data_IF_705951973824
#
_entry.id   IF_705951973824
#
_cell.length_a   1.000
_cell.length_b   1.000
_cell.length_c   1.000
_cell.angle_alpha   90.00
_cell.angle_beta   90.00
_cell.angle_gamma   90.00
#
_symmetry.space_group_name_H-M   'P 1'
#
loop_
_entity.id
_entity.type
_entity.pdbx_description
1 polymer ?
#
# COMPACT_ATOMS: atom_id res chain seq x y z
N UNK A 1 -45.84 81.39 46.61
CA UNK A 1 -47.22 81.19 47.30
C UNK A 1 -47.66 79.97 46.58
N UNK A 2 -49.00 78.97 46.75
CA UNK A 2 -49.24 78.42 48.06
C UNK A 2 -49.47 76.72 48.07
N UNK A 3 -49.26 76.69 48.84
CA UNK A 3 -49.69 75.20 49.26
C UNK A 3 -51.18 74.75 49.68
N UNK A 4 -51.41 73.78 48.91
CA UNK A 4 -52.91 73.52 49.93
C UNK A 4 -53.10 71.65 49.71
N UNK A 5 -52.79 71.04 50.87
CA UNK A 5 -52.91 69.46 50.92
C UNK A 5 -53.79 68.42 50.59
N UNK A 6 -53.84 67.68 50.40
CA UNK A 6 -54.43 65.99 50.27
C UNK A 6 -55.78 65.89 51.07
N UNK A 7 -56.50 64.64 50.58
CA UNK A 7 -57.65 63.70 50.81
C UNK A 7 -56.97 62.84 49.99
N UNK A 8 -56.35 61.35 50.00
CA UNK A 8 -57.15 60.29 50.65
C UNK A 8 -58.52 59.91 50.86
N UNK A 9 -58.16 58.62 50.06
CA UNK A 9 -58.24 57.36 50.82
C UNK A 9 -58.30 56.17 49.70
N UNK A 10 -57.51 54.93 50.38
CA UNK A 10 -57.54 53.19 50.24
C UNK A 10 -58.30 52.53 48.80
N UNK A 11 -57.94 51.67 48.56
CA UNK A 11 -56.91 50.11 49.35
C UNK A 11 -56.57 49.18 47.96
N UNK A 12 -55.63 48.29 48.31
CA UNK A 12 -54.97 47.66 49.16
C UNK A 12 -54.44 46.22 48.61
N UNK A 13 -53.05 46.29 48.72
CA UNK A 13 -51.83 45.54 49.14
C UNK A 13 -52.80 44.05 49.46
N UNK A 14 -52.25 42.45 49.30
CA UNK A 14 -51.25 42.10 49.20
C UNK A 14 -51.66 40.71 48.89
N UNK A 15 -51.06 39.59 47.85
CA UNK A 15 -50.55 38.36 48.45
C UNK A 15 -49.80 37.72 47.30
N UNK A 16 -48.61 36.78 47.79
CA UNK A 16 -47.87 35.83 46.81
C UNK A 16 -46.28 36.37 47.10
N UNK A 17 -45.53 36.03 48.28
CA UNK A 17 -44.82 35.53 48.24
C UNK A 17 -43.97 34.17 47.25
N UNK A 18 -42.61 34.32 47.33
CA UNK A 18 -41.99 34.08 46.26
C UNK A 18 -41.86 32.39 46.27
N UNK A 19 -41.45 31.77 45.16
CA UNK A 19 -41.33 30.91 44.77
C UNK A 19 -40.88 31.01 42.89
N UNK A 20 -39.55 30.83 42.05
CA UNK A 20 -38.98 29.92 41.98
C UNK A 20 -37.65 30.40 40.75
N UNK A 21 -37.01 31.42 41.23
CA UNK A 21 -35.84 31.79 40.76
C UNK A 21 -34.98 30.37 40.14
N UNK A 22 -35.58 28.46 39.67
CA UNK A 22 -34.91 27.93 39.63
C UNK A 22 -35.47 26.91 38.33
N UNK A 23 -35.45 27.92 37.18
CA UNK A 23 -36.23 27.42 35.98
C UNK A 23 -35.38 27.86 34.50
N UNK A 24 -34.03 28.36 34.56
CA UNK A 24 -33.38 28.65 33.26
C UNK A 24 -31.41 28.28 33.30
N UNK A 25 -31.43 27.14 34.33
CA UNK A 25 -29.72 26.92 33.82
C UNK A 25 -30.17 25.82 33.86
N UNK A 26 -31.43 24.66 33.51
CA UNK A 26 -31.04 23.52 32.93
C UNK A 26 -30.57 23.21 31.87
N UNK A 27 -29.19 23.17 32.27
CA UNK A 27 -28.00 22.55 31.90
C UNK A 27 -28.37 21.62 30.36
N UNK A 28 -28.79 22.17 29.24
CA UNK A 28 -28.22 20.78 28.16
C UNK A 28 -26.82 21.01 27.59
N UNK A 29 -26.43 20.47 28.69
CA UNK A 29 -24.77 19.80 28.47
C UNK A 29 -25.47 18.75 27.10
N UNK A 30 -25.57 18.62 25.52
CA UNK A 30 -25.89 17.77 25.00
C UNK A 30 -24.62 16.63 25.13
N UNK A 31 -25.45 15.55 25.91
CA UNK A 31 -24.60 14.55 26.72
C UNK A 31 -23.58 13.75 24.90
N UNK A 32 -22.53 14.36 24.97
CA UNK A 32 -21.52 13.99 23.86
C UNK A 32 -21.75 12.23 23.70
N UNK A 33 -22.39 11.76 22.18
CA UNK A 33 -22.59 10.59 22.28
C UNK A 33 -21.08 9.72 22.30
N UNK A 34 -20.90 8.79 23.03
CA UNK A 34 -19.89 8.58 23.30
C UNK A 34 -19.88 6.42 22.22
N UNK A 35 -20.95 6.71 21.47
CA UNK A 35 -21.10 4.95 21.11
C UNK A 35 -19.94 4.81 20.07
N UNK A 36 -20.21 3.61 20.08
CA UNK A 36 -18.83 2.63 18.43
C UNK A 36 -19.27 3.41 17.33
N UNK A 37 -19.93 4.47 16.80
CA UNK A 37 -19.84 4.99 15.61
C UNK A 37 -20.79 5.51 15.15
N UNK A 38 -21.46 5.89 13.71
CA UNK A 38 -22.44 6.75 13.41
C UNK A 38 -22.88 6.19 12.06
N UNK A 39 -23.90 6.18 11.34
CA UNK A 39 -24.35 6.68 10.09
C UNK A 39 -24.69 8.05 9.89
N UNK A 40 -24.16 8.99 8.09
CA UNK A 40 -23.91 9.96 8.40
C UNK A 40 -23.72 10.71 9.59
N UNK A 41 -25.16 11.74 9.72
CA UNK A 41 -24.85 12.43 10.84
C UNK A 41 -25.81 11.64 11.97
N UNK A 42 -25.97 10.49 12.20
CA UNK A 42 -26.80 9.83 12.78
C UNK A 42 -26.26 8.72 13.69
N UNK A 43 -26.02 8.43 14.95
CA UNK A 43 -25.55 7.53 16.05
C UNK A 43 -25.81 6.78 15.62
N UNK A 44 -25.30 4.88 15.36
CA UNK A 44 -25.72 3.61 15.25
C UNK A 44 -26.64 3.11 16.18
N UNK A 45 -26.24 3.66 17.34
CA UNK A 45 -26.93 2.71 18.59
C UNK A 45 -28.14 4.09 19.14
N UNK A 46 -27.95 5.07 19.62
CA UNK A 46 -29.00 6.02 20.28
C UNK A 46 -29.92 6.68 19.18
N UNK A 47 -29.61 7.05 18.14
CA UNK A 47 -29.94 7.80 16.83
C UNK A 47 -29.63 8.97 17.16
N UNK A 48 -29.23 9.80 17.85
CA UNK A 48 -29.01 11.25 18.32
C UNK A 48 -28.16 11.69 16.91
N UNK A 49 -28.48 12.71 16.71
CA UNK A 49 -27.90 13.61 15.56
C UNK A 49 -26.65 13.74 16.14
N UNK A 50 -25.75 14.11 15.48
CA UNK A 50 -23.73 14.47 15.52
C UNK A 50 -23.90 15.90 14.90
N UNK A 51 -23.50 16.78 15.57
CA UNK A 51 -23.05 17.73 14.94
C UNK A 51 -21.72 17.97 14.41
N UNK A 52 -20.76 17.13 14.90
CA UNK A 52 -19.62 16.65 14.25
C UNK A 52 -19.37 15.50 13.45
N UNK A 53 -18.38 16.05 12.64
CA UNK A 53 -17.81 14.81 11.82
C UNK A 53 -16.94 13.49 12.19
N UNK A 54 -17.44 13.33 13.84
CA UNK A 54 -16.24 12.82 14.71
C UNK A 54 -15.83 11.05 14.04
N UNK A 55 -14.87 10.47 14.63
CA UNK A 55 -14.31 9.28 13.95
C UNK A 55 -13.82 8.98 12.29
N UNK A 56 -13.32 7.94 12.09
CA UNK A 56 -13.32 7.52 11.17
C UNK A 56 -13.93 7.33 9.86
N UNK A 57 -14.12 7.21 8.49
CA UNK A 57 -15.05 6.85 7.68
C UNK A 57 -14.44 5.61 7.23
N UNK A 58 -15.37 4.66 6.92
CA UNK A 58 -15.16 3.13 6.25
C UNK A 58 -16.46 2.70 5.20
N UNK A 59 -16.48 4.00 4.69
CA UNK A 59 -17.21 4.02 2.81
C UNK A 59 -17.14 3.16 2.34
N UNK A 60 -16.18 2.45 1.94
CA UNK A 60 -15.68 1.24 1.32
C UNK A 60 -16.86 0.05 1.94
N UNK A 61 -17.06 0.03 3.05
CA UNK A 61 -17.71 -1.19 3.87
C UNK A 61 -19.31 -0.85 3.52
N UNK A 62 -19.78 0.71 3.95
CA UNK A 62 -21.00 1.06 3.74
C UNK A 62 -20.98 2.99 3.60
N UNK A 63 -21.65 3.53 2.51
CA UNK A 63 -21.43 5.01 2.65
C UNK A 63 -21.86 5.52 4.12
N UNK A 64 -21.28 6.46 4.32
CA UNK A 64 -21.48 7.05 5.54
C UNK A 64 -21.23 6.47 6.60
N UNK A 65 -20.82 5.28 6.78
CA UNK A 65 -20.60 4.69 8.20
C UNK A 65 -18.75 5.24 8.38
N UNK A 66 -18.90 5.75 10.24
CA UNK A 66 -18.16 6.32 10.65
C UNK A 66 -17.79 5.42 11.75
N UNK A 67 -17.03 4.78 12.50
CA UNK A 67 -16.41 4.50 13.64
C UNK A 67 -15.39 5.08 14.65
N UNK A 68 -15.48 5.21 15.79
CA UNK A 68 -14.60 6.02 16.90
C UNK A 68 -13.70 5.02 16.87
N UNK A 69 -12.35 5.73 17.38
CA UNK A 69 -11.17 4.87 17.58
C UNK A 69 -11.34 3.81 18.79
N UNK A 70 -11.84 3.72 19.65
CA UNK A 70 -12.30 2.59 20.68
C UNK A 70 -12.57 1.66 19.87
N UNK A 71 -13.78 1.41 18.93
CA UNK A 71 -14.28 0.59 18.56
C UNK A 71 -13.58 0.07 17.39
N UNK A 72 -12.72 0.95 16.60
CA UNK A 72 -12.19 0.17 15.91
C UNK A 72 -11.22 -0.38 15.93
N UNK A 73 -10.60 -0.47 17.22
CA UNK A 73 -9.68 -1.19 18.00
C UNK A 73 -10.09 -2.93 18.34
N UNK A 74 -11.56 -2.09 19.21
CA UNK A 74 -12.17 -3.57 19.95
C UNK A 74 -12.31 -4.30 18.59
N UNK A 75 -12.70 -3.90 17.21
CA UNK A 75 -12.82 -5.04 16.02
C UNK A 75 -11.27 -5.41 15.54
N UNK A 76 -10.30 -4.54 15.74
CA UNK A 76 -8.99 -4.98 15.47
C UNK A 76 -8.31 -6.01 16.07
N UNK A 77 -8.98 -6.04 17.55
CA UNK A 77 -8.34 -7.02 18.50
C UNK A 77 -9.31 -8.59 18.54
N UNK A 78 -10.87 -8.22 17.87
CA UNK A 78 -11.20 -9.74 17.89
C UNK A 78 -10.95 -9.93 16.49
N UNK A 79 -11.00 -9.17 15.16
CA UNK A 79 -10.51 -9.67 14.04
C UNK A 79 -9.12 -10.67 14.20
N UNK A 80 -7.87 -10.19 14.66
CA UNK A 80 -6.75 -10.72 15.03
C UNK A 80 -6.95 -12.24 15.87
N UNK A 81 -7.49 -12.16 16.75
CA UNK A 81 -7.99 -13.46 17.67
C UNK A 81 -8.38 -14.45 16.24
N UNK A 82 -9.22 -14.03 15.39
CA UNK A 82 -9.92 -14.63 14.50
C UNK A 82 -8.87 -15.56 13.35
N UNK A 83 -8.26 -14.23 13.12
CA UNK A 83 -7.11 -14.48 11.62
C UNK A 83 -6.23 -15.48 12.45
N UNK A 84 -5.61 -15.57 13.99
CA UNK A 84 -4.40 -16.11 13.99
C UNK A 84 -4.91 -17.13 14.62
N UNK A 85 -6.67 -18.01 14.66
CA UNK A 85 -6.89 -19.22 14.99
C UNK A 85 -6.87 -19.82 14.16
N UNK A 86 -7.39 -19.14 12.69
CA UNK A 86 -7.44 -20.02 11.11
C UNK A 86 -5.85 -19.67 10.58
N UNK A 87 -4.64 -19.26 11.02
CA UNK A 87 -3.67 -19.28 10.86
C UNK A 87 -3.78 -18.33 9.49
N UNK A 88 -4.58 -17.15 9.70
CA UNK A 88 -4.37 -16.16 8.41
C UNK A 88 -3.79 -14.77 9.20
N UNK A 89 -3.39 -14.03 7.83
CA UNK A 89 -2.67 -12.66 7.92
C UNK A 89 -3.91 -11.45 7.20
N UNK A 90 -3.26 -10.84 7.08
CA UNK A 90 -3.64 -9.50 6.01
C UNK A 90 -2.99 -9.03 5.18
N UNK A 91 -3.30 -9.20 3.94
CA UNK A 91 -2.64 -8.42 2.61
C UNK A 91 -3.23 -7.73 1.86
N UNK A 92 -3.08 -6.41 1.93
CA UNK A 92 -2.87 -5.14 1.45
C UNK A 92 -2.48 -5.04 0.54
N UNK A 93 -3.46 -4.89 -1.15
CA UNK A 93 -3.00 -5.02 -2.70
C UNK A 93 -3.25 -3.62 -3.17
N UNK A 94 -2.32 -3.43 -3.74
CA UNK A 94 -2.93 -2.13 -4.82
C UNK A 94 -3.17 -2.84 -5.79
N UNK A 95 -3.55 -1.62 -7.02
CA UNK A 95 -3.80 -2.08 -7.80
C UNK A 95 -2.75 -1.94 -9.67
N UNK A 96 -3.06 -0.77 -10.13
CA UNK A 96 -2.13 -0.38 -10.90
C UNK A 96 -0.94 -0.21 -11.14
N UNK A 97 -0.32 -0.90 -11.64
CA UNK A 97 1.44 -1.58 -11.88
C UNK A 97 1.64 -2.66 -11.13
N UNK A 98 0.77 -2.99 -9.91
CA UNK A 98 1.09 -3.95 -8.86
C UNK A 98 0.53 -5.13 -9.48
N UNK A 99 -1.17 -5.30 -9.74
CA UNK A 99 -1.73 -6.69 -10.18
C UNK A 99 -2.38 -6.52 -11.26
N UNK A 100 -2.27 -5.03 -12.50
CA UNK A 100 -2.98 -4.84 -13.28
C UNK A 100 -2.16 -3.45 -13.82
N UNK A 101 -2.28 -3.39 -15.08
CA UNK A 101 -1.61 -1.90 -15.88
C UNK A 101 -2.95 -1.74 -16.77
N UNK A 102 -3.22 -0.33 -16.63
CA UNK A 102 -4.71 0.07 -17.54
C UNK A 102 -3.88 1.18 -18.21
N UNK A 103 -4.69 1.49 -19.25
CA UNK A 103 -4.65 2.87 -20.42
C UNK A 103 -5.78 3.21 -20.57
N UNK A 104 -5.83 4.58 -20.92
CA UNK A 104 -7.21 5.16 -21.89
C UNK A 104 -7.29 4.88 -23.22
N UNK A 105 -8.47 4.72 -23.86
CA UNK A 105 -7.71 4.23 -24.95
C UNK A 105 -7.43 5.70 -25.97
N UNK A 106 -7.74 6.61 -25.60
CA UNK A 106 -6.83 7.78 -26.31
C UNK A 106 -4.91 7.86 -26.50
N UNK A 107 -5.00 7.01 -25.39
CA UNK A 107 -3.54 6.97 -24.51
C UNK A 107 -2.48 5.73 -25.97
N UNK A 108 -3.54 4.95 -26.59
CA UNK A 108 -3.01 3.73 -26.96
C UNK A 108 -2.06 4.12 -28.29
N UNK A 109 -0.82 3.45 -28.79
CA UNK A 109 -0.25 4.17 -29.48
C UNK A 109 -0.26 3.29 -31.13
N UNK A 110 0.02 3.48 -32.24
CA UNK A 110 -0.04 2.94 -33.38
C UNK A 110 0.44 1.53 -33.27
N UNK A 111 1.51 1.54 -32.42
CA UNK A 111 2.24 0.03 -32.25
C UNK A 111 1.83 -1.04 -31.50
N UNK A 112 0.83 -0.44 -30.80
CA UNK A 112 -0.12 -1.36 -29.85
C UNK A 112 -1.77 -1.62 -30.28
N UNK A 113 -2.26 -0.81 -31.72
CA UNK A 113 -3.60 -1.39 -32.21
C UNK A 113 -3.74 -2.86 -32.14
N UNK A 114 -2.35 -3.50 -32.41
CA UNK A 114 -2.86 -5.02 -32.57
C UNK A 114 -4.02 -6.10 -31.33
N UNK A 115 -3.50 -5.20 -29.92
CA UNK A 115 -4.90 -5.13 -29.17
C UNK A 115 -5.84 -5.45 -29.15
N UNK A 116 -6.68 -4.56 -30.05
CA UNK A 116 -7.83 -4.54 -30.09
C UNK A 116 -8.53 -5.93 -30.85
N UNK A 117 -7.44 -6.50 -31.21
CA UNK A 117 -7.71 -7.89 -31.81
C UNK A 117 -7.61 -9.02 -30.89
N UNK A 118 -7.01 -9.02 -29.81
CA UNK A 118 -6.89 -9.64 -28.29
C UNK A 118 -7.52 -9.57 -27.31
N UNK A 119 -8.35 -8.56 -27.25
CA UNK A 119 -9.48 -8.58 -25.93
C UNK A 119 -10.14 -9.60 -25.76
N UNK A 120 -9.84 -9.89 -24.78
CA UNK A 120 -10.87 -11.33 -24.36
C UNK A 120 -12.05 -10.77 -24.02
N UNK A 121 -13.26 -11.72 -24.14
CA UNK A 121 -14.75 -11.91 -23.55
C UNK A 121 -14.72 -11.48 -22.47
N UNK A 122 -15.20 -10.88 -21.65
CA UNK A 122 -15.81 -10.08 -20.48
C UNK A 122 -17.06 -11.07 -19.56
N UNK A 123 -17.48 -12.57 -20.82
CA UNK A 123 -18.32 -13.47 -20.11
C UNK A 123 -17.30 -14.48 -19.34
N UNK A 124 -16.22 -14.63 -19.50
CA UNK A 124 -15.69 -15.55 -19.04
C UNK A 124 -13.94 -14.73 -18.86
N UNK A 125 -13.97 -14.25 -17.46
CA UNK A 125 -12.70 -13.29 -17.07
C UNK A 125 -11.61 -13.62 -16.48
N UNK A 126 -12.05 -15.08 -16.28
CA UNK A 126 -11.14 -16.10 -15.66
C UNK A 126 -10.01 -16.53 -16.46
N UNK A 127 -10.29 -16.50 -17.72
CA UNK A 127 -9.41 -17.11 -18.90
C UNK A 127 -8.71 -15.88 -19.58
N UNK A 128 -9.27 -14.92 -19.72
CA UNK A 128 -8.80 -13.53 -20.47
C UNK A 128 -7.84 -13.09 -19.67
N UNK A 129 -6.89 -12.12 -19.96
CA UNK A 129 -5.60 -10.94 -19.23
C UNK A 129 -5.91 -9.91 -19.69
N UNK A 130 -6.71 -9.44 -21.06
CA UNK A 130 -6.42 -7.99 -21.76
C UNK A 130 -7.92 -7.72 -21.76
N UNK A 131 -8.42 -6.51 -21.40
CA UNK A 131 -9.74 -6.60 -21.38
C UNK A 131 -10.59 -5.14 -21.39
N UNK A 132 -11.57 -4.68 -22.22
CA UNK A 132 -12.31 -3.45 -22.41
C UNK A 132 -12.99 -3.14 -21.70
N UNK A 133 -13.10 -1.68 -21.19
CA UNK A 133 -13.96 -1.66 -19.92
C UNK A 133 -14.61 -0.12 -20.13
N UNK A 134 -15.68 0.03 -21.04
CA UNK A 134 -16.81 1.13 -21.58
C UNK A 134 -16.61 1.89 -20.22
N UNK A 135 -17.41 0.87 -19.10
CA UNK A 135 -17.79 2.08 -18.23
C UNK A 135 -16.98 3.14 -17.87
N UNK A 136 -15.42 2.81 -17.56
CA UNK A 136 -14.25 3.77 -17.37
C UNK A 136 -13.64 3.95 -18.71
N UNK A 137 -13.89 3.89 -20.01
CA UNK A 137 -12.74 3.97 -21.01
C UNK A 137 -11.53 3.81 -21.20
N UNK A 138 -11.48 2.45 -20.37
CA UNK A 138 -10.15 1.87 -20.27
C UNK A 138 -9.86 0.99 -20.67
N UNK A 139 -8.60 0.40 -21.71
CA UNK A 139 -8.11 -1.14 -21.62
C UNK A 139 -7.42 -1.54 -20.39
N UNK A 140 -7.71 -2.34 -19.99
CA UNK A 140 -6.54 -3.18 -19.10
C UNK A 140 -6.08 -4.52 -19.13
N UNK A 141 -4.73 -4.35 -18.80
CA UNK A 141 -4.22 -5.68 -18.64
C UNK A 141 -4.01 -6.75 -17.39
N UNK A 142 -4.54 -7.37 -17.64
CA UNK A 142 -4.38 -8.16 -15.88
C UNK A 142 -2.97 -8.35 -16.20
N UNK A 143 -1.57 -8.33 -14.79
CA UNK A 143 -0.64 -8.71 -14.57
C UNK A 143 -0.42 -10.52 -15.09
N UNK A 144 0.52 -11.07 -15.60
CA UNK A 144 0.56 -12.75 -15.45
C UNK A 144 0.64 -12.84 -14.23
N UNK A 145 -0.37 -14.48 -14.12
CA UNK A 145 -0.22 -15.08 -12.78
C UNK A 145 -1.50 -14.46 -11.67
N UNK A 146 -1.79 -13.90 -11.87
CA UNK A 146 -2.29 -12.66 -11.00
C UNK A 146 -3.89 -13.62 -10.20
N UNK A 147 -4.55 -14.49 -11.54
CA UNK A 147 -5.39 -15.58 -10.74
C UNK A 147 -5.06 -16.27 -9.74
N UNK A 148 -4.28 -17.09 -10.06
CA UNK A 148 -3.36 -18.33 -9.09
C UNK A 148 -2.70 -17.56 -8.02
N UNK A 149 -2.17 -16.27 -8.37
CA UNK A 149 -1.59 -15.66 -6.92
C UNK A 149 -2.99 -15.27 -5.99
N UNK A 150 -4.25 -14.71 -6.52
CA UNK A 150 -5.05 -14.16 -5.74
C UNK A 150 -5.58 -15.82 -5.04
N UNK A 151 -5.83 -16.82 -5.62
CA UNK A 151 -6.27 -18.23 -4.88
C UNK A 151 -5.36 -18.72 -4.05
N UNK A 152 -4.31 -18.70 -4.00
CA UNK A 152 -3.65 -19.55 -3.50
C UNK A 152 -3.38 -18.28 -2.42
N UNK A 153 -2.93 -16.73 -2.57
CA UNK A 153 -2.89 -16.32 -1.35
C UNK A 153 -4.10 -16.04 -0.52
N UNK A 154 -5.37 -16.12 -0.84
CA UNK A 154 -6.47 -16.51 -0.03
C UNK A 154 -6.59 -17.55 1.14
N UNK A 155 -5.65 -18.64 0.77
CA UNK A 155 -5.34 -19.54 1.77
C UNK A 155 -4.85 -19.02 2.79
N UNK A 156 -3.86 -18.24 3.16
CA UNK A 156 -3.26 -17.21 3.92
C UNK A 156 -3.35 -16.08 3.91
N UNK A 157 -4.16 -15.78 3.45
CA UNK A 157 -4.82 -13.93 3.84
C UNK A 157 -5.94 -13.66 3.75
N UNK A 158 -6.48 -12.91 4.74
CA UNK A 158 -7.56 -12.17 4.36
C UNK A 158 -7.12 -10.82 3.54
N UNK A 159 -7.63 -10.24 2.18
CA UNK A 159 -7.38 -9.81 1.50
C UNK A 159 -8.01 -8.42 1.37
N UNK A 160 -7.51 -7.26 1.04
CA UNK A 160 -7.95 -5.75 0.61
C UNK A 160 -7.60 -5.38 -0.71
N UNK A 161 -7.98 -4.83 -1.41
CA UNK A 161 -7.63 -3.51 -2.72
C UNK A 161 -7.65 -3.11 -1.38
N UNK A 162 -6.44 -1.81 -1.54
CA UNK A 162 -6.23 -0.41 -1.32
C UNK A 162 -5.42 0.18 -3.00
N UNK A 163 -6.60 0.91 -3.95
CA UNK A 163 -6.00 1.74 -4.83
C UNK A 163 -5.31 3.38 -4.61
N UNK A 164 -4.93 4.32 -5.25
CA UNK A 164 -5.49 5.76 -5.59
C UNK A 164 -6.16 5.86 -6.94
N UNK A 165 -7.04 4.82 -7.19
CA UNK A 165 -7.99 5.10 -7.98
C UNK A 165 -9.34 5.43 -7.93
N UNK A 166 -10.31 5.71 -8.77
CA UNK A 166 -11.38 6.28 -8.12
C UNK A 166 -12.48 4.47 -8.30
N UNK A 167 -12.86 5.30 -7.11
CA UNK A 167 -14.29 4.05 -6.69
C UNK A 167 -14.53 3.20 -8.06
N UNK A 168 -15.29 4.24 -8.95
CA UNK A 168 -15.92 3.39 -10.14
C UNK A 168 -15.10 2.38 -11.21
N UNK A 169 -13.48 2.97 -11.16
CA UNK A 169 -12.60 2.16 -11.42
C UNK A 169 -12.16 0.89 -10.97
N UNK A 170 -11.49 0.97 -8.69
CA UNK A 170 -11.48 0.45 -8.40
C UNK A 170 -12.57 -1.24 -8.63
N UNK A 171 -14.25 -0.65 -8.43
CA UNK A 171 -15.39 -1.51 -8.33
C UNK A 171 -14.91 -2.35 -10.01
N UNK A 172 -14.67 -1.71 -10.94
CA UNK A 172 -14.71 -2.74 -12.09
C UNK A 172 -13.05 -3.39 -12.01
N UNK A 173 -12.29 -2.90 -11.92
CA UNK A 173 -11.23 -3.82 -11.53
C UNK A 173 -11.21 -4.91 -10.64
N UNK A 174 -12.09 -5.01 -9.42
CA UNK A 174 -12.46 -5.85 -8.76
C UNK A 174 -13.14 -6.92 -9.02
N UNK A 175 -13.86 -6.87 -9.85
CA UNK A 175 -14.91 -7.67 -10.95
C UNK A 175 -14.12 -8.36 -11.61
N UNK A 176 -13.26 -7.97 -12.71
CA UNK A 176 -11.94 -9.02 -13.22
C UNK A 176 -11.03 -9.70 -12.21
N UNK A 177 -10.87 -8.92 -11.22
CA UNK A 177 -9.98 -9.84 -10.35
C UNK A 177 -10.90 -11.41 -9.31
N UNK A 178 -12.13 -10.61 -9.18
CA UNK A 178 -12.43 -11.60 -7.93
C UNK A 178 -14.19 -11.56 -8.81
N UNK A 179 -14.48 -12.31 -10.13
CA UNK A 179 -15.71 -11.79 -10.35
C UNK A 179 -16.94 -12.49 -8.94
N UNK A 180 -16.62 -13.65 -8.31
CA UNK A 180 -17.34 -14.46 -7.79
C UNK A 180 -17.40 -13.64 -6.01
N UNK A 181 -16.40 -12.68 -5.93
CA UNK A 181 -16.65 -12.25 -4.44
C UNK A 181 -15.94 -12.82 -3.72
N UNK A 182 -15.17 -13.96 -3.97
CA UNK A 182 -14.29 -14.87 -2.79
C UNK A 182 -13.61 -14.59 -2.07
N UNK A 183 -12.41 -13.29 -2.67
CA UNK A 183 -11.46 -12.59 -1.82
C UNK A 183 -12.01 -11.36 -1.20
N UNK A 184 -12.44 -10.35 -2.13
CA UNK A 184 -12.23 -8.76 -1.45
C UNK A 184 -13.90 -8.76 -0.49
N UNK A 185 -14.78 -9.22 -1.14
CA UNK A 185 -15.91 -8.79 -0.94
C UNK A 185 -16.35 -7.23 -1.19
N UNK A 186 -16.50 -6.87 0.42
CA UNK A 186 -16.36 -4.99 0.59
C UNK A 186 -15.23 -4.35 0.81
N UNK A 187 -13.89 -5.17 0.88
CA UNK A 187 -12.67 -4.80 0.72
C UNK A 187 -11.88 -4.01 0.31
N UNK A 188 -12.41 -3.42 -0.57
CA UNK A 188 -11.93 -2.41 -1.88
C UNK A 188 -11.77 -1.10 -1.64
N UNK A 189 -10.76 -0.12 -0.89
CA UNK A 189 -10.71 0.58 -0.44
C UNK A 189 -9.74 1.51 -1.96
N UNK A 190 -10.86 2.62 -2.13
CA UNK A 190 -10.02 3.76 -3.35
C UNK A 190 -10.26 5.03 -2.90
N UNK A 191 -9.21 5.00 -3.55
CA UNK A 191 -8.94 6.77 -3.83
C UNK A 191 -10.11 7.75 -2.27
N UNK A 192 -11.06 7.74 -2.95
CA UNK A 192 -12.34 8.42 -1.96
C UNK A 192 -12.68 7.54 -0.80
N UNK A 193 -11.96 6.56 -0.23
CA UNK A 193 -11.79 6.41 1.13
C UNK A 193 -10.76 7.00 2.02
N UNK A 194 -9.52 7.37 1.18
CA UNK A 194 -8.36 8.08 1.94
C UNK A 194 -8.60 8.87 2.75
N UNK A 195 -7.97 9.17 4.31
CA UNK A 195 -7.72 9.94 4.95
C UNK A 195 -7.38 10.89 5.30
N UNK A 196 -5.46 10.36 4.22
CA UNK A 196 -4.46 11.89 3.84
C UNK A 196 -4.80 11.69 2.21
N UNK A 197 -4.60 13.26 1.82
CA UNK A 197 -4.48 13.49 0.25
C UNK A 197 -2.97 12.91 -0.15
N UNK A 198 -3.10 11.89 -1.37
CA UNK A 198 -2.02 11.55 -1.93
C UNK A 198 -1.27 10.09 -0.83
N UNK A 199 -1.70 9.88 0.10
CA UNK A 199 -1.26 9.04 0.99
C UNK A 199 -2.23 7.56 1.26
N UNK A 200 -1.77 6.89 1.75
CA UNK A 200 -2.00 5.29 2.01
C UNK A 200 -1.92 5.36 3.71
N UNK A 201 -2.66 4.60 4.04
CA UNK A 201 -2.95 4.47 5.62
C UNK A 201 -3.26 3.43 5.96
N UNK A 202 -2.95 2.83 7.14
CA UNK A 202 -3.31 1.40 8.05
C UNK A 202 -4.56 1.41 8.51
N UNK A 203 -4.96 3.23 8.96
CA UNK A 203 -6.54 3.68 10.01
C UNK A 203 -7.85 3.16 9.39
N UNK A 204 -7.42 3.11 8.17
CA UNK A 204 -8.58 2.64 7.57
C UNK A 204 -9.01 0.81 7.23
N UNK A 205 -8.13 0.35 7.27
CA UNK A 205 -7.86 -1.07 7.50
C UNK A 205 -8.46 -1.74 8.93
N UNK A 206 -9.17 -2.71 8.82
CA UNK A 206 -9.59 -3.46 9.92
C UNK A 206 -8.87 -4.64 10.96
N UNK A 207 -7.21 -3.89 10.66
CA UNK A 207 -6.21 -5.38 11.18
C UNK A 207 -5.31 -4.27 12.02
N UNK A 208 -4.91 -5.17 12.70
CA UNK A 208 -3.82 -4.81 13.22
C UNK A 208 -2.46 -4.90 12.37
N UNK A 209 -1.65 -3.86 12.50
CA UNK A 209 -0.61 -3.75 11.83
C UNK A 209 0.60 -4.60 11.87
N UNK A 210 0.95 -5.34 13.41
CA UNK A 210 1.38 -6.27 12.90
C UNK A 210 1.09 -7.87 12.57
N UNK A 211 0.46 -7.63 11.60
CA UNK A 211 -0.58 -8.54 11.14
C UNK A 211 -0.74 -8.40 9.47
N UNK A 212 -0.67 -6.76 9.38
CA UNK A 212 -0.46 -6.80 7.79
C UNK A 212 0.49 -6.44 7.09
N UNK A 213 0.39 -7.32 5.79
CA UNK A 213 1.49 -6.91 4.74
C UNK A 213 0.67 -6.22 3.99
N UNK A 214 1.39 -5.21 3.04
CA UNK A 214 1.19 -4.64 1.96
C UNK A 214 2.00 -5.36 0.49
N UNK A 215 1.39 -5.15 -0.63
CA UNK A 215 2.11 -5.42 -1.55
C UNK A 215 2.17 -4.23 -2.64
N UNK A 216 2.67 -3.25 -2.86
CA UNK A 216 2.29 -2.21 -3.70
C UNK A 216 4.32 -1.51 -4.55
N UNK A 217 3.84 -1.14 -5.38
CA UNK A 217 4.88 -0.58 -6.34
C UNK A 217 5.54 0.65 -5.88
N UNK A 218 4.61 1.38 -5.40
CA UNK A 218 4.92 2.79 -5.30
C UNK A 218 5.49 2.65 -3.50
N UNK A 219 6.52 3.13 -2.85
CA UNK A 219 6.84 3.28 -1.34
C UNK A 219 6.60 4.34 -0.87
N UNK A 220 6.55 5.68 -1.38
CA UNK A 220 5.79 6.43 -1.23
C UNK A 220 4.42 7.22 -0.81
N UNK A 221 3.41 5.99 -1.21
CA UNK A 221 2.28 6.11 -0.78
C UNK A 221 1.87 5.61 0.21
N UNK A 222 3.04 5.45 1.21
CA UNK A 222 3.30 4.59 2.72
C UNK A 222 3.87 4.63 3.31
N UNK A 223 4.21 5.97 3.49
CA UNK A 223 5.06 6.87 4.88
C UNK A 223 5.37 6.40 5.80
N UNK A 224 3.99 6.31 6.09
CA UNK A 224 3.92 5.66 7.84
C UNK A 224 4.00 4.28 8.22
N UNK A 225 3.91 3.68 7.36
CA UNK A 225 3.87 1.78 7.14
C UNK A 225 4.95 1.41 6.05
N UNK A 226 6.40 1.71 6.08
CA UNK A 226 7.01 0.99 5.04
C UNK A 226 7.74 -0.31 5.26
N UNK A 227 7.24 -0.54 7.01
CA UNK A 227 8.07 -1.61 7.49
C UNK A 227 7.29 -2.95 7.30
N UNK A 228 6.02 -2.70 6.73
CA UNK A 228 4.55 -3.82 6.16
C UNK A 228 4.81 -3.75 4.82
N UNK A 229 5.44 -2.97 4.10
CA UNK A 229 5.58 -2.57 2.90
C UNK A 229 6.57 -4.00 1.76
N UNK A 230 6.28 -4.69 1.07
CA UNK A 230 6.62 -5.54 0.34
C UNK A 230 6.44 -4.80 -1.41
N UNK A 231 7.51 -4.14 -1.28
CA UNK A 231 7.76 -2.80 -2.29
C UNK A 231 8.42 -3.87 -3.64
N UNK A 232 7.68 -3.83 -4.90
CA UNK A 232 8.05 -4.90 -6.19
C UNK A 232 7.77 -3.91 -7.43
N UNK A 233 7.95 -4.49 -8.48
CA UNK A 233 8.64 -4.02 -9.69
C UNK A 233 7.14 -3.40 -10.25
N UNK A 234 7.05 -1.97 -10.91
CA UNK A 234 6.11 -2.03 -11.47
C UNK A 234 5.82 -2.59 -12.86
N UNK A 235 4.72 -3.23 -13.02
CA UNK A 235 4.14 -3.96 -14.18
C UNK A 235 3.81 -2.63 -15.34
N UNK A 236 4.55 -2.63 -16.61
CA UNK A 236 4.93 -1.59 -17.38
C UNK A 236 4.02 -2.18 -18.77
N UNK A 237 3.09 -2.66 -18.70
CA UNK A 237 1.99 -3.37 -19.88
C UNK A 237 2.14 -2.22 -21.21
N UNK A 238 1.94 -1.11 -21.06
CA UNK A 238 1.20 -0.26 -22.07
C UNK A 238 2.44 0.56 -22.34
N UNK A 239 2.30 1.60 -23.22
CA UNK A 239 3.46 2.45 -23.40
C UNK A 239 3.01 3.67 -22.77
N UNK A 240 2.04 3.94 -22.91
CA UNK A 240 1.08 4.79 -21.82
C UNK A 240 2.11 4.93 -20.90
N UNK A 241 2.35 3.71 -19.76
CA UNK A 241 2.40 3.58 -18.65
C UNK A 241 4.36 4.03 -18.52
N UNK A 242 4.88 3.42 -19.09
CA UNK A 242 6.29 4.30 -19.27
C UNK A 242 6.72 5.08 -19.59
N UNK A 243 5.71 6.16 -20.12
CA UNK A 243 5.78 7.39 -20.56
C UNK A 243 5.74 8.43 -19.38
N UNK A 244 4.20 8.24 -18.86
CA UNK A 244 3.79 8.42 -17.49
C UNK A 244 5.09 8.49 -16.42
N UNK A 245 6.09 7.98 -16.46
CA UNK A 245 6.73 7.62 -15.55
C UNK A 245 8.43 8.06 -16.19
N UNK A 246 8.46 8.68 -17.24
CA UNK A 246 9.86 9.11 -18.00
C UNK A 246 10.44 8.05 -18.24
N UNK A 247 10.25 6.83 -18.60
CA UNK A 247 10.80 5.78 -19.09
C UNK A 247 11.16 5.93 -20.72
N UNK A 248 12.47 5.92 -21.38
CA UNK A 248 12.62 5.92 -22.40
C UNK A 248 12.92 4.37 -22.74
N UNK A 249 11.97 2.99 -22.44
CA UNK A 249 12.29 2.22 -22.66
C UNK A 249 10.59 1.44 -23.58
N UNK A 250 10.97 0.58 -24.46
CA UNK A 250 9.36 -0.23 -24.87
C UNK A 250 8.43 -0.56 -23.76
N UNK A 251 7.58 -0.43 -23.96
CA UNK A 251 7.17 -1.47 -22.90
C UNK A 251 6.36 -2.67 -23.54
N UNK A 252 5.88 -3.62 -22.51
CA UNK A 252 5.79 -5.06 -22.88
C UNK A 252 4.81 -5.38 -23.69
N UNK A 253 3.99 -4.51 -24.02
CA UNK A 253 3.26 -4.31 -25.51
C UNK A 253 3.58 -4.02 -26.18
N UNK A 254 4.55 -3.17 -26.83
CA UNK A 254 5.18 -2.70 -27.31
C UNK A 254 7.17 -3.77 -27.80
N UNK A 255 7.57 -4.29 -27.46
CA UNK A 255 8.23 -5.57 -27.27
C UNK A 255 6.92 -7.07 -28.01
N UNK A 256 5.76 -7.07 -27.53
CA UNK A 256 4.90 -7.94 -28.03
C UNK A 256 5.54 -9.14 -27.45
N UNK A 257 5.52 -8.83 -25.78
CA UNK A 257 6.24 -9.63 -24.61
C UNK A 257 5.32 -9.41 -23.44
N UNK A 258 5.65 -10.48 -22.36
CA UNK A 258 4.53 -10.31 -20.94
C UNK A 258 5.90 -11.04 -20.09
N UNK A 259 5.47 -10.99 -18.84
CA UNK A 259 5.36 -11.42 -17.52
C UNK A 259 5.72 -13.17 -17.48
N UNK A 260 6.62 -13.57 -17.02
CA UNK A 260 6.32 -15.23 -16.85
C UNK A 260 5.19 -15.42 -15.99
N UNK A 261 4.71 -16.44 -16.21
CA UNK A 261 3.50 -16.91 -15.36
C UNK A 261 4.32 -18.03 -14.63
N UNK A 262 5.35 -18.33 -14.53
CA UNK A 262 5.66 -19.03 -13.43
C UNK A 262 6.88 -18.54 -12.57
N UNK A 263 7.69 -18.00 -12.91
CA UNK A 263 9.00 -17.31 -12.61
C UNK A 263 8.57 -15.76 -12.81
N UNK A 264 7.46 -15.08 -13.18
CA UNK A 264 7.14 -13.45 -12.88
C UNK A 264 7.40 -13.08 -11.81
N UNK A 265 6.94 -11.57 -11.67
CA UNK A 265 6.90 -11.14 -10.31
C UNK A 265 6.06 -11.50 -9.64
N UNK A 266 4.72 -11.47 -9.47
CA UNK A 266 3.86 -12.27 -8.66
C UNK A 266 3.90 -13.47 -8.30
N UNK A 267 4.16 -14.55 -9.43
CA UNK A 267 4.99 -15.98 -8.81
C UNK A 267 5.80 -15.88 -7.74
N UNK A 268 7.47 -14.86 -7.92
CA UNK A 268 7.79 -14.40 -7.19
C UNK A 268 7.46 -13.67 -5.62
N UNK A 269 7.04 -12.99 -5.97
CA UNK A 269 6.03 -12.45 -4.24
C UNK A 269 5.41 -13.49 -3.54
N UNK A 270 4.73 -14.40 -4.23
CA UNK A 270 4.06 -15.39 -3.79
C UNK A 270 4.64 -16.25 -2.85
N UNK A 271 6.22 -16.63 -3.40
CA UNK A 271 7.00 -17.49 -2.40
C UNK A 271 7.84 -16.96 -1.15
N UNK A 272 7.37 -15.72 -1.48
CA UNK A 272 7.77 -14.21 -0.28
C UNK A 272 6.90 -14.76 0.67
N UNK A 273 5.55 -14.01 -0.10
CA UNK A 273 4.66 -14.03 1.04
C UNK A 273 4.51 -15.65 1.59
N UNK A 274 4.08 -16.80 1.16
CA UNK A 274 4.45 -17.85 1.79
C UNK A 274 5.36 -18.11 3.10
N UNK A 275 6.73 -17.96 2.39
CA UNK A 275 8.10 -18.17 3.57
C UNK A 275 7.44 -17.12 4.82
N UNK A 276 7.18 -15.64 4.54
CA UNK A 276 6.83 -14.88 6.03
C UNK A 276 5.42 -15.80 6.68
N UNK A 277 4.73 -16.18 5.85
CA UNK A 277 3.80 -16.79 6.68
C UNK A 277 4.25 -17.82 7.18
N UNK A 278 4.81 -18.85 6.76
CA UNK A 278 5.13 -19.70 7.71
C UNK A 278 6.28 -19.94 8.80
N UNK A 279 7.27 -18.61 8.58
CA UNK A 279 8.52 -18.22 9.85
C UNK A 279 7.33 -17.73 10.73
N UNK A 280 5.97 -16.98 10.71
CA UNK A 280 5.04 -16.40 11.40
C UNK A 280 4.57 -17.22 12.22
N UNK A 281 3.90 -17.81 11.93
CA UNK A 281 3.23 -19.47 12.34
C UNK A 281 3.84 -20.39 13.00
N UNK A 282 5.19 -21.11 12.50
CA UNK A 282 5.43 -21.65 12.60
C UNK A 282 6.56 -21.93 13.11
N UNK A 283 7.88 -21.02 12.61
CA UNK A 283 9.32 -21.36 12.96
C UNK A 283 9.75 -19.98 14.40
N UNK A 284 8.73 -19.41 14.98
CA UNK A 284 9.43 -18.67 15.86
C UNK A 284 8.45 -19.43 17.28
N UNK A 285 9.78 -19.28 18.00
CA UNK A 285 9.12 -19.78 19.96
C UNK A 285 7.91 -18.70 20.41
N UNK A 286 7.64 -17.09 20.13
CA UNK A 286 6.88 -16.74 21.32
C UNK A 286 5.63 -16.56 20.61
N UNK A 287 5.03 -16.05 21.59
CA UNK A 287 3.28 -16.68 21.70
C UNK A 287 2.46 -15.89 20.42
N UNK A 288 2.12 -16.30 19.71
CA UNK A 288 1.29 -15.89 18.71
C UNK A 288 0.81 -14.44 18.48
N UNK A 289 0.15 -14.08 19.46
CA UNK A 289 -0.08 -12.62 20.02
C UNK A 289 0.87 -11.57 19.65
N UNK A 290 2.32 -12.11 20.20
CA UNK A 290 3.12 -10.88 20.23
C UNK A 290 4.10 -10.87 19.25
N UNK A 291 3.83 -12.06 18.40
CA UNK A 291 4.48 -11.08 16.81
C UNK A 291 4.15 -10.61 16.28
N UNK A 292 5.15 -9.87 15.62
CA UNK A 292 4.88 -9.27 14.37
C UNK A 292 5.99 -9.04 13.27
N UNK A 293 4.76 -9.19 11.95
CA UNK A 293 4.95 -9.92 10.70
C UNK A 293 6.16 -8.59 10.20
N UNK A 294 6.18 -7.13 10.24
CA UNK A 294 7.01 -6.50 10.27
C UNK A 294 8.71 -6.59 10.85
N UNK A 295 8.61 -7.89 11.81
CA UNK A 295 10.13 -8.12 12.26
C UNK A 295 10.86 -9.77 11.18
N UNK A 296 9.57 -9.84 11.31
CA UNK A 296 9.55 -11.16 10.16
C UNK A 296 9.68 -10.79 8.83
N UNK A 297 9.02 -10.06 8.81
CA UNK A 297 9.72 -9.24 6.36
C UNK A 297 11.21 -8.69 6.62
N UNK A 298 11.62 -7.98 7.66
CA UNK A 298 12.73 -7.69 8.01
C UNK A 298 13.79 -8.97 8.01
N UNK A 299 13.57 -9.84 8.56
CA UNK A 299 14.70 -11.02 8.70
C UNK A 299 14.64 -11.84 6.93
N UNK A 300 13.09 -11.81 6.51
CA UNK A 300 13.30 -12.66 5.50
C UNK A 300 14.21 -11.63 4.59
N UNK A 301 13.53 -10.19 4.02
CA UNK A 301 14.53 -8.83 3.48
C UNK A 301 16.33 -9.15 3.69
N UNK A 302 16.50 -9.07 4.80
CA UNK A 302 18.34 -9.55 5.35
C UNK A 302 19.01 -10.84 4.63
N UNK A 303 18.32 -11.78 4.20
CA UNK A 303 18.41 -12.95 3.45
C UNK A 303 19.03 -12.81 2.30
N UNK A 304 18.42 -11.42 1.36
CA UNK A 304 18.64 -11.58 0.05
C UNK A 304 19.92 -11.35 -0.25
N UNK A 305 20.98 -10.78 0.33
CA UNK A 305 22.12 -10.18 0.09
C UNK A 305 23.03 -10.32 0.90
N UNK A 306 22.58 -11.64 2.02
CA UNK A 306 23.55 -11.55 2.96
C UNK A 306 25.16 -12.34 2.37
N UNK A 307 25.89 -12.12 3.01
CA UNK A 307 27.05 -12.31 2.08
C UNK A 307 27.93 -11.79 1.74
N UNK A 308 26.90 -10.45 1.21
CA UNK A 308 27.75 -10.00 0.11
C UNK A 308 28.29 -8.86 0.70
N UNK A 309 29.47 -8.12 -0.13
CA UNK A 309 30.30 -6.71 0.45
C UNK A 309 30.24 -5.89 -0.78
N UNK A 310 29.72 -4.91 -0.62
CA UNK A 310 29.70 -3.85 -2.07
C UNK A 310 30.00 -2.90 -1.33
N UNK A 311 31.41 -2.38 -2.84
CA UNK A 311 31.68 -0.82 -3.24
C UNK A 311 31.05 -0.53 -4.09
N UNK A 312 30.54 0.85 -3.84
CA UNK A 312 29.90 1.79 -5.18
C UNK A 312 31.45 2.40 -6.13
N UNK A 313 31.23 2.84 -7.24
CA UNK A 313 31.84 3.56 -7.74
C UNK A 313 31.03 4.38 -8.96
N UNK A 314 31.54 5.83 -9.16
CA UNK A 314 30.79 6.49 -10.03
C UNK A 314 29.51 6.95 -9.74
N UNK A 315 28.38 5.75 -8.48
CA UNK A 315 27.31 5.82 -8.45
C UNK A 315 26.24 7.43 -7.82
N UNK A 316 27.61 7.72 -6.82
CA UNK A 316 26.93 8.97 -6.58
C UNK A 316 28.35 9.80 -6.25
N UNK A 317 28.10 11.53 -6.23
CA UNK A 317 28.89 12.14 -6.36
C UNK A 317 30.35 11.88 -4.94
N UNK A 318 31.69 12.02 -4.93
CA UNK A 318 32.60 11.76 -3.61
C UNK A 318 32.45 12.58 -2.50
N UNK A 319 31.80 13.83 -2.68
CA UNK A 319 31.44 14.68 -1.78
C UNK A 319 30.34 14.23 -0.74
N UNK A 320 29.36 13.06 -1.50
CA UNK A 320 28.44 12.58 -0.73
C UNK A 320 28.71 11.75 -0.15
N UNK A 321 28.14 11.69 1.35
CA UNK A 321 28.36 10.89 2.82
C UNK A 321 27.23 9.51 1.49
N UNK A 322 28.54 8.83 1.66
CA UNK A 322 27.56 7.21 1.05
C UNK A 322 26.70 6.89 1.52
N UNK A 323 26.66 6.70 2.79
CA UNK A 323 26.27 5.69 3.94
C UNK A 323 24.35 6.55 3.71
N UNK A 324 24.51 7.62 3.22
CA UNK A 324 23.12 7.97 3.38
C UNK A 324 22.18 7.79 1.83
N UNK A 325 23.18 7.36 0.81
CA UNK A 325 22.56 6.88 -0.28
C UNK A 325 21.69 5.86 -0.05
N UNK A 326 20.37 5.97 -1.22
CA UNK A 326 19.39 5.00 -1.23
C UNK A 326 19.52 3.63 -0.98
N UNK A 327 20.81 3.63 -2.23
CA UNK A 327 21.03 2.37 -3.13
C UNK A 327 21.98 1.71 -1.44
N UNK A 328 22.76 2.26 -1.31
CA UNK A 328 23.95 2.19 0.12
C UNK A 328 23.04 1.16 1.32
N UNK A 329 21.59 2.16 1.38
CA UNK A 329 20.40 1.94 2.53
C UNK A 329 20.10 0.41 2.24
N UNK A 330 19.86 0.68 0.61
CA UNK A 330 18.72 -0.35 -0.22
C UNK A 330 20.06 -2.00 0.81
N UNK A 331 21.33 -1.71 -0.02
CA UNK A 331 22.02 -3.48 0.39
C UNK A 331 21.79 -3.74 1.79
N UNK A 332 22.59 -2.47 2.63
CA UNK A 332 21.91 -2.78 3.82
C UNK A 332 20.87 -3.64 4.83
N UNK A 333 19.57 -2.88 3.64
CA UNK A 333 18.72 -3.39 4.55
C UNK A 333 17.76 -4.99 3.91
N UNK A 334 18.65 -5.59 2.56
CA UNK A 334 19.07 -6.65 1.95
C UNK A 334 19.99 -7.53 2.90
N UNK A 335 20.42 -6.73 3.39
CA UNK A 335 21.31 -7.89 4.76
C UNK A 335 22.99 -7.62 4.31
N UNK A 336 23.45 -7.50 2.82
CA UNK A 336 24.59 -6.84 2.51
C UNK A 336 25.30 -6.01 3.23
N UNK A 337 26.45 -5.59 2.79
CA UNK A 337 27.58 -4.62 3.99
C UNK A 337 28.00 -4.35 2.98
N UNK A 338 28.20 -2.60 3.58
CA UNK A 338 29.15 -1.51 2.31
C UNK A 338 30.05 -1.11 2.96
N UNK A 339 31.16 -0.67 1.52
CA UNK A 339 32.37 -0.34 2.39
C UNK A 339 32.51 0.64 1.07
N UNK A 340 33.58 1.83 1.64
CA UNK A 340 33.89 2.74 0.91
C UNK A 340 35.28 2.32 0.10
N UNK A 341 35.84 1.15 0.68
CA UNK A 341 37.42 0.63 0.63
C UNK A 341 37.36 -0.51 0.12
N UNK A 342 38.44 -0.79 -1.31
CA UNK A 342 38.52 -1.92 -1.31
C UNK A 342 39.59 -2.56 -0.54
N UNK A 343 39.64 -4.01 -0.28
CA UNK A 343 39.98 -5.19 0.31
C UNK A 343 39.25 -6.46 -0.17
N UNK A 344 39.98 -7.54 0.60
CA UNK A 344 39.96 -9.25 0.12
C UNK A 344 38.36 -9.68 0.09
N UNK A 345 37.87 -9.48 1.06
CA UNK A 345 36.48 -9.72 1.38
C UNK A 345 35.49 -9.08 0.72
N UNK A 346 35.65 -8.05 -0.26
CA UNK A 346 34.65 -7.20 -0.95
C UNK A 346 34.52 -8.37 -2.11
N UNK A 347 33.24 -8.14 -2.29
CA UNK A 347 32.78 -9.91 -3.63
C UNK A 347 31.83 -8.52 -4.76
N UNK A 348 31.20 -7.76 -4.59
CA UNK A 348 30.66 -6.52 -5.89
C UNK A 348 31.35 -5.30 -5.73
N UNK A 349 31.71 -4.95 -7.33
CA UNK A 349 32.13 -3.63 -7.71
C UNK A 349 30.64 -3.18 -8.20
N UNK A 350 30.05 -2.34 -7.70
CA UNK A 350 28.36 -1.51 -8.39
C UNK A 350 29.01 0.09 -9.20
N UNK A 351 28.73 -0.31 -10.60
CA UNK A 351 29.11 0.67 -11.38
C UNK A 351 28.00 0.69 -12.54
N UNK A 352 27.98 2.44 -12.84
CA UNK A 352 27.79 2.91 -14.21
C UNK A 352 28.95 2.72 -15.63
N UNK A 353 30.28 2.46 -14.76
CA UNK A 353 31.46 2.64 -16.01
C UNK A 353 32.86 1.21 -15.52
N UNK A 354 32.58 1.14 -16.80
CA UNK A 354 33.46 -0.38 -16.14
C UNK A 354 35.04 0.25 -16.43
N UNK A 355 35.28 1.48 -17.08
CA UNK A 355 36.85 2.04 -16.85
C UNK A 355 37.60 2.73 -15.46
N UNK A 356 36.56 2.58 -14.37
CA UNK A 356 36.94 3.00 -12.82
C UNK A 356 38.11 2.30 -12.44
N UNK A 357 38.84 2.72 -11.93
CA UNK A 357 40.21 1.92 -11.01
C UNK A 357 39.52 0.90 -10.34
N UNK A 358 38.04 1.04 -9.47
CA UNK A 358 37.56 0.48 -8.73
C UNK A 358 36.53 -0.62 -9.64
N UNK A 359 36.26 -1.23 -10.69
CA UNK A 359 35.91 -1.50 -11.61
C UNK A 359 37.20 -2.54 -12.12
N UNK A 360 38.15 -1.75 -12.79
CA UNK A 360 39.42 -2.62 -13.30
C UNK A 360 39.92 -3.62 -12.03
N UNK A 361 39.73 -3.24 -11.02
CA UNK A 361 39.86 -3.79 -9.92
C UNK A 361 39.42 -5.38 -9.65
N UNK A 362 37.64 -4.86 -9.77
CA UNK A 362 36.96 -5.96 -9.72
C UNK A 362 36.91 -7.24 -10.49
N UNK A 363 37.50 -6.69 -12.46
CA UNK A 363 37.70 -8.05 -12.79
C UNK A 363 39.10 -8.20 -13.24
N UNK A 364 39.88 -7.58 -12.51
CA UNK A 364 41.51 -7.90 -12.44
C UNK A 364 41.50 -9.40 -11.18
N UNK A 365 40.76 -8.77 -9.98
CA UNK A 365 40.49 -10.32 -8.81
C UNK A 365 39.36 -10.81 -8.94
N UNK A 366 38.77 -11.17 -10.17
CA UNK A 366 37.67 -11.70 -10.31
C UNK A 366 36.50 -12.05 -9.44
N UNK A 367 36.41 -10.46 -9.04
CA UNK A 367 34.87 -9.99 -8.60
C UNK A 367 33.72 -9.64 -9.33
N UNK A 368 32.53 -9.41 -8.59
CA UNK A 368 31.81 -9.23 -9.53
C UNK A 368 31.78 -7.81 -9.50
N UNK A 369 31.30 -7.16 -11.31
CA UNK A 369 30.94 -5.89 -11.84
C UNK A 369 30.50 -6.01 -12.12
N UNK A 370 28.89 -5.03 -11.35
CA UNK A 370 27.31 -5.19 -12.15
C UNK A 370 27.01 -3.58 -11.42
N UNK A 371 25.84 -3.70 -12.47
CA UNK A 371 25.20 -2.31 -13.01
C UNK A 371 24.38 -1.79 -11.14
N UNK A 372 24.05 -0.79 -11.05
CA UNK A 372 23.39 -0.62 -9.67
C UNK A 372 21.83 -0.97 -10.00
N UNK A 373 21.24 -1.66 -10.97
CA UNK A 373 19.60 -2.18 -11.45
C UNK A 373 19.81 -3.59 -10.82
N UNK A 374 21.41 -4.04 -10.70
CA UNK A 374 21.06 -5.48 -9.98
C UNK A 374 20.66 -5.46 -8.18
N UNK A 375 20.91 -4.78 -7.41
CA UNK A 375 20.64 -3.87 -6.61
C UNK A 375 18.64 -4.00 -6.47
N UNK A 376 18.30 -3.42 -7.03
CA UNK A 376 17.12 -2.75 -7.81
C UNK A 376 16.37 -3.99 -7.89
N UNK A 377 16.58 -4.65 -8.77
CA UNK A 377 16.10 -6.33 -9.07
C UNK A 377 15.73 -6.62 -8.16
N UNK A 378 16.92 -6.90 -7.24
CA UNK A 378 17.34 -7.96 -5.78
C UNK A 378 16.42 -7.27 -5.10
N UNK A 379 15.69 -6.09 -4.77
CA UNK A 379 15.08 -5.61 -3.88
C UNK A 379 13.29 -5.93 -4.25
N UNK A 380 13.48 -5.41 -5.40
CA UNK A 380 12.07 -6.10 -6.28
C UNK A 380 11.53 -7.07 -6.17
N UNK A 381 12.16 -8.24 -6.26
CA UNK A 381 12.12 -9.88 -6.62
C UNK A 381 12.49 -10.80 -5.46
N UNK A 382 13.00 -9.74 -4.40
CA UNK A 382 12.97 -10.34 -2.65
C UNK A 382 13.82 -11.29 -2.87
N UNK A 383 15.02 -11.71 -3.96
CA UNK A 383 16.06 -12.36 -4.49
C UNK A 383 17.14 -12.28 -4.26
N UNK A 384 19.00 -12.35 -4.62
CA UNK A 384 19.77 -12.32 -5.00
C UNK A 384 19.40 -12.52 -6.22
N UNK A 385 19.52 -11.29 -7.17
CA UNK A 385 19.85 -11.87 -9.18
C UNK A 385 21.02 -12.56 -9.07
N UNK A 386 20.55 -13.36 -10.38
CA UNK A 386 21.72 -13.43 -10.92
C UNK A 386 23.06 -12.06 -11.70
N UNK A 387 24.56 -11.92 -11.28
CA UNK A 387 24.89 -10.79 -12.04
C UNK A 387 25.50 -10.69 -12.82
N UNK A 388 25.04 -11.74 -13.74
CA UNK A 388 25.49 -11.74 -15.34
C UNK A 388 24.30 -11.51 -16.05
N UNK A 389 23.19 -10.86 -15.49
CA UNK A 389 22.12 -10.13 -15.81
C UNK A 389 22.08 -8.67 -16.47
N UNK A 390 22.77 -8.38 -15.61
CA UNK A 390 23.33 -6.77 -15.31
C UNK A 390 24.90 -6.43 -15.40
N UNK A 391 25.48 -6.66 -16.29
CA UNK A 391 26.79 -6.30 -16.97
C UNK A 391 26.60 -4.94 -16.90
N UNK A 392 28.08 -4.50 -16.47
CA UNK A 392 28.12 -2.76 -16.85
C UNK A 392 28.89 -2.74 -18.20
N UNK A 393 28.41 -2.06 -19.16
CA UNK A 393 28.69 -1.73 -20.32
C UNK A 393 30.21 -1.03 -20.56
N UNK A 394 31.03 -1.19 -21.22
CA UNK A 394 32.41 -0.62 -21.35
C UNK A 394 32.06 0.54 -22.41
N UNK A 395 32.36 1.90 -21.74
CA UNK A 395 32.13 2.95 -22.80
C UNK A 395 32.96 3.00 -24.25
N UNK A 396 32.13 2.54 -25.42
CA UNK A 396 33.04 2.70 -26.52
C UNK A 396 33.93 4.06 -26.38
N UNK A 397 35.08 4.54 -26.39
CA UNK A 397 35.41 5.55 -26.43
C UNK A 397 35.36 6.17 -27.97
N UNK A 398 34.56 7.09 -27.43
CA UNK A 398 34.54 8.46 -28.77
C UNK A 398 35.97 8.43 -29.06
#
# INVERSE_FOLDING_TARGET
>A
MGMKRRKLVCSEEDILCGVEEQSLEVLSKQQLCSHPGSFGNMCIICGQRLDEESGVTFGYIHKGLRLNNDEINRLRNIDMKSLLQHKKLILVLDLDHTLLNSTQLGHLTPEEEYLWSQIDSLEDVTKGSLFLLNSVHTMTKLRPFVHTFLKEASQLFEMYIYTMGERAYASEMAKLLDPKREYFNSKVISRDDGTQKHQKGLDIVLGQESAVLILDDTENAWTKHKENLILMERYHFFASSCHQFGFNCKSLSELKSDESETDGALATILKVLKQVHNIFFNELSDDLVDRDVRQVLKTVRSKVLEGSKVVFSRVFPTIFQAENHHLWKMVEQLGGTCSTELDSSVTHVVSTDAGTEKSRWALKEEKFLVHPRWIEASNYFWKRQAEDNFPVEQSKKQ
#
